data_IF_872020909048
#
_entry.id   IF_872020909048
#
_cell.length_a   1.000
_cell.length_b   1.000
_cell.length_c   1.000
_cell.angle_alpha   90.00
_cell.angle_beta   90.00
_cell.angle_gamma   90.00
#
_symmetry.space_group_name_H-M   'P 1'
#
loop_
_entity.id
_entity.type
_entity.pdbx_description
1 polymer ?
#
# COMPACT_ATOMS: atom_id res chain seq x y z
N UNK A 1 -8.96 19.33 -24.20
CA UNK A 1 -8.69 17.75 -23.13
C UNK A 1 -9.45 17.14 -23.17
N UNK A 2 -8.17 15.98 -23.86
CA UNK A 2 -8.80 14.34 -24.33
C UNK A 2 -8.89 13.84 -22.81
N UNK A 3 -10.00 13.58 -22.27
CA UNK A 3 -10.25 12.52 -21.43
C UNK A 3 -10.56 11.08 -22.02
N UNK A 4 -8.99 10.90 -22.05
CA UNK A 4 -8.96 9.10 -22.39
C UNK A 4 -9.83 8.57 -21.56
N UNK A 5 -10.63 7.86 -22.33
CA UNK A 5 -12.11 7.03 -22.13
C UNK A 5 -11.04 5.78 -21.91
N UNK A 6 -10.65 5.23 -21.00
CA UNK A 6 -10.32 3.35 -20.83
C UNK A 6 -11.28 2.77 -21.42
N UNK A 7 -10.95 1.73 -22.03
CA UNK A 7 -11.57 1.06 -22.95
C UNK A 7 -11.95 -0.04 -21.66
N UNK A 8 -13.50 -0.63 -22.08
CA UNK A 8 -14.26 -1.19 -21.42
C UNK A 8 -13.85 -2.97 -21.50
N UNK A 9 -13.07 -3.25 -22.52
CA UNK A 9 -12.25 -4.64 -22.95
C UNK A 9 -10.82 -4.21 -22.99
N UNK A 10 -10.37 -5.28 -22.83
CA UNK A 10 -8.86 -5.27 -22.55
C UNK A 10 -8.29 -6.40 -23.01
N UNK A 11 -7.00 -6.23 -23.97
CA UNK A 11 -6.52 -7.02 -24.76
C UNK A 11 -5.71 -7.81 -23.89
N UNK A 12 -5.93 -9.12 -24.40
CA UNK A 12 -4.85 -10.47 -23.79
C UNK A 12 -3.48 -10.04 -23.10
N UNK A 13 -2.72 -8.87 -23.32
CA UNK A 13 -1.31 -8.29 -22.67
C UNK A 13 -1.96 -7.34 -21.81
N UNK A 14 -3.26 -6.79 -22.49
CA UNK A 14 -2.81 -5.77 -20.81
C UNK A 14 -3.84 -6.85 -19.70
N UNK A 15 -4.91 -7.34 -19.64
CA UNK A 15 -5.34 -8.68 -18.98
C UNK A 15 -4.16 -9.13 -17.98
N UNK A 16 -3.34 -9.87 -18.77
CA UNK A 16 -1.93 -10.16 -18.26
C UNK A 16 -1.25 -9.45 -17.32
N UNK A 17 -0.93 -7.80 -17.56
CA UNK A 17 -0.26 -7.47 -16.82
C UNK A 17 -1.10 -6.87 -15.91
N UNK A 18 -2.60 -6.80 -15.86
CA UNK A 18 -3.38 -6.39 -14.69
C UNK A 18 -3.12 -7.23 -13.60
N UNK A 19 -3.28 -8.62 -14.02
CA UNK A 19 -3.41 -9.78 -13.05
C UNK A 19 -2.11 -9.93 -12.47
N UNK A 20 -0.92 -9.39 -13.21
CA UNK A 20 0.67 -9.24 -11.93
C UNK A 20 0.43 -7.88 -11.05
N UNK A 21 -0.14 -6.61 -11.67
CA UNK A 21 -0.15 -5.66 -10.50
C UNK A 21 -1.47 -5.90 -9.88
N UNK A 22 -2.45 -6.47 -10.00
CA UNK A 22 -3.43 -6.44 -8.55
C UNK A 22 -2.64 -7.47 -7.70
N UNK A 23 -1.90 -8.35 -7.88
CA UNK A 23 -1.37 -9.43 -7.05
C UNK A 23 -0.46 -8.29 -6.21
N UNK A 24 -0.16 -7.57 -6.52
CA UNK A 24 0.95 -6.89 -6.00
C UNK A 24 0.20 -5.00 -4.77
N UNK A 25 -0.88 -5.21 -6.20
CA UNK A 25 -1.62 -3.69 -5.35
C UNK A 25 -2.60 -4.83 -4.07
N UNK A 26 -2.59 -6.11 -4.01
CA UNK A 26 -3.41 -6.52 -2.66
C UNK A 26 -2.54 -6.34 -1.82
N UNK A 27 -1.26 -7.06 -1.64
CA UNK A 27 -0.05 -6.82 -0.90
C UNK A 27 -0.41 -5.00 -0.01
N UNK A 28 -0.37 -4.32 -1.12
CA UNK A 28 -0.17 -2.99 -0.41
C UNK A 28 -1.35 -2.09 0.13
N UNK A 29 -2.06 -2.97 -0.52
CA UNK A 29 -3.48 -2.45 0.44
C UNK A 29 -3.44 -2.78 1.25
N UNK A 30 -3.22 -4.06 1.74
CA UNK A 30 -2.98 -4.95 3.15
C UNK A 30 -2.13 -3.51 4.18
N UNK A 31 -1.33 -3.72 3.47
CA UNK A 31 -0.23 -2.56 4.49
C UNK A 31 -0.98 -1.47 5.11
N UNK A 32 -1.17 -0.82 3.54
CA UNK A 32 -1.66 0.65 3.85
C UNK A 32 -3.06 0.36 4.46
N UNK A 33 -3.52 -0.93 4.82
CA UNK A 33 -5.31 -1.03 6.03
C UNK A 33 -4.38 -0.95 7.41
N UNK A 34 -3.10 -1.97 7.66
CA UNK A 34 -2.81 -2.15 8.74
C UNK A 34 -2.45 -0.55 9.23
N UNK A 35 -1.58 -0.18 8.35
CA UNK A 35 -1.13 1.48 8.68
C UNK A 35 -1.98 2.72 9.09
N UNK A 36 -3.25 2.50 8.45
CA UNK A 36 -4.50 3.78 8.71
C UNK A 36 -5.28 3.13 9.84
N UNK A 37 -5.50 1.80 10.11
CA UNK A 37 -6.54 1.33 11.28
C UNK A 37 -5.91 0.75 12.22
N UNK A 38 -4.30 0.55 12.17
CA UNK A 38 -4.40 -0.70 13.49
C UNK A 38 -2.90 0.72 14.21
N UNK A 39 -2.46 1.31 13.35
CA UNK A 39 -1.54 2.14 13.72
C UNK A 39 -1.96 3.53 13.88
N UNK A 40 -3.34 4.06 13.16
CA UNK A 40 -4.26 5.14 13.27
C UNK A 40 -3.03 6.06 12.71
N UNK A 41 -2.34 6.06 11.22
CA UNK A 41 -2.08 7.01 10.39
C UNK A 41 -3.00 7.49 9.31
N UNK A 42 -3.79 7.89 9.73
CA UNK A 42 -4.56 8.72 8.88
C UNK A 42 -4.71 9.64 8.35
N UNK A 43 -3.42 11.04 8.77
CA UNK A 43 -3.20 12.51 8.69
C UNK A 43 -1.73 12.27 9.48
N UNK A 44 -1.01 13.20 8.43
CA UNK A 44 0.33 13.59 8.61
C UNK A 44 0.62 14.74 9.46
N UNK A 45 1.16 14.19 10.75
CA UNK A 45 1.48 14.49 12.05
C UNK A 45 2.21 15.92 11.87
N UNK A 46 3.60 16.17 11.44
CA UNK A 46 5.11 16.83 11.43
C UNK A 46 4.08 17.97 10.16
N UNK A 47 4.93 19.05 10.73
CA UNK A 47 4.97 20.59 9.07
C UNK A 47 5.75 19.97 7.91
N UNK A 48 7.10 19.66 8.44
CA UNK A 48 8.42 19.11 7.82
C UNK A 48 8.22 17.56 7.27
N UNK A 49 8.50 17.88 5.87
CA UNK A 49 8.62 16.71 4.74
C UNK A 49 8.96 15.26 5.51
N UNK A 50 9.87 15.70 5.40
CA UNK A 50 11.46 14.94 6.35
C UNK A 50 11.01 14.28 7.65
N UNK A 51 10.50 14.86 8.31
CA UNK A 51 9.95 14.48 9.89
C UNK A 51 8.79 13.37 9.38
N UNK A 52 7.73 13.66 8.35
CA UNK A 52 7.09 12.44 7.96
C UNK A 52 7.85 11.17 7.37
N UNK A 53 8.60 11.51 6.74
CA UNK A 53 8.87 10.45 5.86
C UNK A 53 9.41 9.32 6.89
N UNK A 54 10.51 9.71 7.81
CA UNK A 54 10.95 8.89 8.95
C UNK A 54 9.84 8.54 9.51
N UNK A 55 8.41 8.89 9.95
CA UNK A 55 7.50 8.65 10.73
C UNK A 55 6.89 7.11 9.70
N UNK A 56 6.47 7.57 8.82
CA UNK A 56 6.41 6.63 7.86
C UNK A 56 6.95 5.53 7.39
N UNK A 57 8.37 5.59 7.21
CA UNK A 57 9.17 4.37 7.40
C UNK A 57 9.21 3.63 8.65
N UNK A 58 9.37 4.25 9.42
CA UNK A 58 9.63 3.44 11.03
C UNK A 58 8.05 2.49 10.79
N UNK A 59 7.18 3.02 10.29
CA UNK A 59 5.67 2.72 10.74
C UNK A 59 5.64 1.47 9.80
N UNK A 60 6.10 1.76 8.34
CA UNK A 60 6.14 0.26 7.66
C UNK A 60 6.93 -0.92 8.02
N UNK A 61 8.02 -0.37 8.52
CA UNK A 61 9.22 -1.31 9.48
C UNK A 61 7.98 -2.09 10.55
N UNK A 62 7.37 -1.28 11.24
CA UNK A 62 6.43 -1.83 12.46
C UNK A 62 5.14 -2.77 11.80
N UNK A 63 4.48 -2.36 10.26
CA UNK A 63 4.00 -3.13 9.78
C UNK A 63 4.34 -4.45 9.17
N UNK A 64 5.39 -4.11 8.78
CA UNK A 64 6.18 -5.74 8.46
C UNK A 64 6.31 -6.69 9.80
N UNK A 65 7.03 -6.11 10.46
CA UNK A 65 6.75 -6.74 12.11
C UNK A 65 5.26 -7.65 12.72
N UNK A 66 4.11 -6.88 12.38
CA UNK A 66 3.09 -6.98 12.81
C UNK A 66 2.36 -8.45 11.56
N UNK A 67 2.62 -8.41 10.45
CA UNK A 67 2.67 -9.52 9.82
C UNK A 67 3.07 -10.85 10.37
N UNK A 68 4.15 -10.76 10.70
CA UNK A 68 5.14 -11.74 11.08
C UNK A 68 5.10 -11.96 12.56
N UNK A 69 4.35 -11.37 13.35
CA UNK A 69 4.08 -11.59 15.07
C UNK A 69 3.52 -13.05 15.05
N UNK A 70 2.78 -13.89 14.10
CA UNK A 70 2.54 -15.50 14.35
C UNK A 70 3.45 -16.59 14.15
N UNK A 71 4.40 -15.50 13.58
CA UNK A 71 5.50 -16.91 13.36
C UNK A 71 6.91 -16.39 14.50
N UNK A 72 6.99 -15.43 15.10
CA UNK A 72 7.86 -14.85 15.99
C UNK A 72 7.32 -15.33 17.50
N UNK A 73 6.05 -15.40 17.84
CA UNK A 73 5.37 -16.05 18.99
C UNK A 73 5.13 -17.32 18.80
N UNK A 74 5.29 -18.62 17.94
CA UNK A 74 5.52 -19.46 17.68
C UNK A 74 6.60 -20.56 18.16
#
# INVERSE_FOLDING_TARGET
MLVQRFPKYLNSSQCKRNRQQSKIRARVEHLFRILKYQFGYRKVRYRDLEKNKVQVMSLMAMANLYLQRNALTA
#
